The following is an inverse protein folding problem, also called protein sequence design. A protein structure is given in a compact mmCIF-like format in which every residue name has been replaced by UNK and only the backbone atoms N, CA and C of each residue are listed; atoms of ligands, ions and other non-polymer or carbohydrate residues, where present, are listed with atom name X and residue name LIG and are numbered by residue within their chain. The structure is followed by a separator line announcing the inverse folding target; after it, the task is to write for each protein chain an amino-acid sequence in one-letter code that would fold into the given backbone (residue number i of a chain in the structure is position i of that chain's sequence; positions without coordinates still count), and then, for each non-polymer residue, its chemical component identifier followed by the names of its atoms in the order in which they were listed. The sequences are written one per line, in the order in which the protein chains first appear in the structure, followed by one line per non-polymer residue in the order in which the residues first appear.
data_IF_584930451975
#
_entry.id   IF_584930451975
#
_cell.length_a   1.000
_cell.length_b   1.000
_cell.length_c   1.000
_cell.angle_alpha   90.00
_cell.angle_beta   90.00
_cell.angle_gamma   90.00
#
_symmetry.space_group_name_H-M   'P 1'
#
loop_
_entity.id
_entity.type
_entity.pdbx_description
1 polymer ?
#
# COMPACT_ATOMS: atom_id res chain seq x y z
N UNK A 1 -54.59 -14.42 -26.97
CA UNK A 1 -53.85 -14.87 -26.38
C UNK A 1 -52.25 -14.24 -27.21
N UNK A 2 -52.43 -13.11 -28.25
CA UNK A 2 -51.14 -12.61 -28.84
C UNK A 2 -50.55 -11.62 -28.33
N UNK A 3 -51.51 -10.67 -27.38
CA UNK A 3 -51.21 -9.70 -26.77
C UNK A 3 -50.83 -9.61 -25.32
N UNK A 4 -51.01 -10.74 -24.50
CA UNK A 4 -50.70 -11.49 -23.59
C UNK A 4 -48.72 -11.54 -23.45
N UNK A 5 -48.64 -12.07 -24.58
CA UNK A 5 -47.30 -12.85 -24.72
C UNK A 5 -46.36 -11.29 -25.08
N UNK A 6 -47.07 -10.28 -25.75
CA UNK A 6 -46.07 -9.16 -25.89
C UNK A 6 -45.82 -7.99 -25.03
N UNK A 7 -46.95 -8.29 -23.60
CA UNK A 7 -46.78 -7.70 -22.52
C UNK A 7 -45.73 -8.61 -21.55
N UNK A 8 -45.78 -9.78 -21.57
CA UNK A 8 -44.88 -10.86 -20.77
C UNK A 8 -43.36 -10.69 -21.01
N UNK A 9 -43.46 -10.36 -22.56
CA UNK A 9 -41.71 -10.19 -23.07
C UNK A 9 -41.59 -8.76 -22.91
N UNK A 10 -42.21 -7.49 -22.61
CA UNK A 10 -41.64 -6.39 -22.26
C UNK A 10 -41.53 -5.96 -20.43
N UNK A 11 -42.41 -7.03 -19.79
CA UNK A 11 -41.84 -7.02 -18.76
C UNK A 11 -40.91 -8.10 -18.26
N UNK A 12 -40.16 -8.34 -18.89
CA UNK A 12 -38.86 -9.54 -18.86
C UNK A 12 -37.51 -8.34 -18.86
N UNK A 13 -38.08 -7.66 -19.79
CA UNK A 13 -36.75 -6.81 -20.65
C UNK A 13 -36.74 -5.71 -19.60
N UNK A 14 -37.76 -5.01 -18.93
CA UNK A 14 -37.41 -4.10 -18.00
C UNK A 14 -36.89 -4.87 -16.22
N UNK A 15 -36.63 -6.00 -16.12
CA UNK A 15 -35.95 -6.33 -14.94
C UNK A 15 -34.31 -6.79 -15.26
N UNK A 16 -33.83 -6.47 -16.75
CA UNK A 16 -32.42 -6.81 -16.67
C UNK A 16 -31.84 -5.47 -16.97
N UNK A 17 -32.68 -4.70 -17.00
CA UNK A 17 -31.78 -2.86 -17.02
C UNK A 17 -31.67 -2.48 -16.12
N UNK A 18 -31.71 -3.05 -14.68
CA UNK A 18 -31.06 -2.63 -13.37
C UNK A 18 -30.09 -3.18 -12.32
N UNK A 19 -29.50 -3.78 -13.35
CA UNK A 19 -27.89 -4.35 -12.88
C UNK A 19 -27.35 -3.26 -12.68
N UNK A 20 -27.27 -2.22 -11.91
CA UNK A 20 -25.99 -1.02 -11.37
C UNK A 20 -24.91 -2.40 -11.17
N UNK A 21 -23.74 -2.42 -11.62
CA UNK A 21 -22.58 -2.85 -11.38
C UNK A 21 -22.18 -1.73 -11.38
N UNK A 22 -21.91 -2.57 -9.38
CA UNK A 22 -21.02 -1.87 -8.48
C UNK A 22 -19.61 -1.61 -8.93
N UNK A 23 -19.10 -1.08 -10.43
CA UNK A 23 -17.64 -0.78 -10.40
C UNK A 23 -17.01 -0.81 -8.44
N UNK A 24 -16.65 -1.94 -8.16
CA UNK A 24 -15.70 -1.32 -6.88
C UNK A 24 -14.73 -0.57 -7.05
N UNK A 25 -14.63 0.77 -6.99
CA UNK A 25 -13.17 1.91 -6.94
C UNK A 25 -12.42 0.55 -6.06
N UNK A 26 -11.82 0.13 -7.49
CA UNK A 26 -10.34 -0.59 -7.19
C UNK A 26 -9.18 0.66 -6.33
N UNK A 27 -9.06 0.58 -5.66
CA UNK A 27 -7.75 1.71 -5.53
C UNK A 27 -6.53 1.64 -6.43
N UNK A 28 -6.76 2.37 -7.14
CA UNK A 28 -5.70 2.16 -8.33
C UNK A 28 -4.30 2.60 -8.30
N UNK A 29 -4.69 3.85 -6.88
CA UNK A 29 -3.05 4.02 -6.22
C UNK A 29 -2.24 2.74 -5.61
N UNK A 30 -3.74 2.18 -4.90
CA UNK A 30 -2.42 0.90 -4.02
C UNK A 30 -1.87 0.08 -4.80
N UNK A 31 -2.76 -0.26 -5.47
CA UNK A 31 -2.09 -0.93 -6.81
C UNK A 31 -0.63 -0.66 -7.39
N UNK A 32 -1.19 1.02 -8.02
CA UNK A 32 -0.02 1.45 -8.85
C UNK A 32 1.46 0.89 -7.72
N UNK A 33 1.41 1.11 -6.38
CA UNK A 33 2.05 1.64 -5.65
C UNK A 33 2.48 0.16 -5.67
N UNK A 34 1.80 -1.18 -5.39
CA UNK A 34 2.34 -2.78 -4.41
C UNK A 34 3.11 -2.77 -6.27
N UNK A 35 2.49 -2.45 -7.59
CA UNK A 35 3.42 -3.36 -8.74
C UNK A 35 4.26 -2.52 -8.54
N UNK A 36 4.62 -1.21 -8.19
CA UNK A 36 5.56 -0.12 -8.56
C UNK A 36 6.84 -1.03 -7.44
N UNK A 37 6.81 -1.37 -6.06
CA UNK A 37 7.44 -1.73 -5.24
C UNK A 37 7.88 -2.79 -5.64
N UNK A 38 6.78 -3.99 -5.63
CA UNK A 38 6.95 -5.55 -6.78
C UNK A 38 8.42 -5.25 -7.51
N UNK A 39 8.10 -4.75 -8.69
CA UNK A 39 8.94 -4.45 -9.89
C UNK A 39 10.36 -4.09 -8.85
N UNK A 40 10.41 -2.63 -8.46
CA UNK A 40 11.94 -2.57 -7.41
C UNK A 40 12.42 -3.86 -7.01
N UNK A 41 11.95 -4.34 -6.00
CA UNK A 41 12.41 -5.50 -5.24
C UNK A 41 12.96 -6.41 -5.93
N UNK A 42 12.06 -6.90 -7.37
CA UNK A 42 12.68 -7.84 -8.33
C UNK A 42 14.01 -7.48 -8.98
N UNK A 43 14.00 -5.74 -9.14
CA UNK A 43 15.41 -5.74 -9.74
C UNK A 43 16.52 -5.13 -8.37
N UNK A 44 16.11 -4.65 -7.91
CA UNK A 44 16.99 -4.42 -6.47
C UNK A 44 16.49 -4.86 -5.24
N UNK A 45 16.51 -6.22 -4.79
CA UNK A 45 15.79 -6.80 -3.52
C UNK A 45 16.44 -5.41 -2.18
N UNK A 46 15.31 -5.45 -1.27
CA UNK A 46 15.96 -4.56 -0.03
C UNK A 46 14.85 -4.90 0.60
N UNK A 47 15.55 -5.19 2.42
CA UNK A 47 14.35 -5.37 3.42
C UNK A 47 14.67 -3.96 4.23
N UNK A 48 14.03 -3.92 5.52
CA UNK A 48 14.01 -2.28 5.57
C UNK A 48 12.75 -1.12 5.75
N UNK A 49 13.36 -0.04 5.81
CA UNK A 49 12.57 0.93 5.41
C UNK A 49 12.53 2.12 4.64
N UNK A 50 11.63 2.75 3.43
CA UNK A 50 11.93 3.45 2.73
C UNK A 50 10.77 4.61 2.78
N UNK A 51 11.19 5.75 2.42
CA UNK A 51 10.24 6.75 1.91
C UNK A 51 9.72 6.65 0.31
N UNK A 52 8.85 6.28 0.18
CA UNK A 52 8.45 6.62 -1.62
C UNK A 52 7.66 8.34 -1.83
N UNK A 53 8.17 8.80 -2.67
CA UNK A 53 7.68 10.38 -2.99
C UNK A 53 6.98 9.48 -4.16
N UNK A 54 5.67 10.32 -4.33
CA UNK A 54 4.74 9.90 -5.62
C UNK A 54 4.07 11.21 -5.77
N UNK A 55 3.32 11.63 -6.88
CA UNK A 55 2.63 12.59 -6.98
C UNK A 55 1.54 12.43 -6.03
N UNK A 56 1.01 11.76 -5.34
CA UNK A 56 0.19 11.95 -4.47
C UNK A 56 0.64 12.08 -3.55
N UNK A 57 1.56 11.37 -3.08
CA UNK A 57 2.41 12.01 -1.41
C UNK A 57 3.59 11.47 -1.24
N UNK A 58 3.76 11.58 -0.08
CA UNK A 58 5.07 10.24 0.44
C UNK A 58 4.28 9.42 1.01
N UNK A 59 4.95 8.32 1.29
CA UNK A 59 4.43 7.34 1.78
C UNK A 59 5.62 6.42 2.43
N UNK A 60 5.69 6.23 3.91
CA UNK A 60 6.44 5.42 4.50
C UNK A 60 6.19 3.66 4.27
N UNK A 61 7.31 3.10 4.11
CA UNK A 61 7.26 1.76 3.11
C UNK A 61 8.15 0.84 4.03
N UNK A 62 7.60 0.01 4.82
CA UNK A 62 8.17 -1.07 5.12
C UNK A 62 8.30 -2.41 5.03
N UNK A 63 8.99 -3.00 4.10
CA UNK A 63 9.45 -4.42 3.71
C UNK A 63 10.38 -4.94 4.51
N UNK A 64 9.49 -6.59 4.68
CA UNK A 64 10.01 -7.63 5.29
C UNK A 64 9.96 -9.25 4.47
N UNK A 65 10.69 -9.47 4.74
CA UNK A 65 11.31 -10.95 3.76
C UNK A 65 10.83 -12.26 5.22
N UNK A 66 10.00 -12.87 5.05
CA UNK A 66 10.28 -13.76 6.06
C UNK A 66 10.30 -15.63 4.79
N UNK A 67 10.85 -16.15 5.59
CA UNK A 67 11.13 -17.96 5.40
C UNK A 67 9.63 -18.70 5.61
N UNK A 68 9.07 -19.14 4.59
CA UNK A 68 7.64 -19.98 5.49
C UNK A 68 7.97 -20.77 5.98
N UNK A 69 8.68 -22.05 5.80
CA UNK A 69 9.02 -22.92 6.47
C UNK A 69 8.99 -23.01 8.37
N UNK A 70 9.37 -21.03 8.78
CA UNK A 70 10.04 -21.26 10.36
C UNK A 70 8.35 -20.72 10.70
N UNK A 71 7.41 -20.91 10.27
CA UNK A 71 6.09 -20.84 10.91
C UNK A 71 4.94 -21.78 10.73
N UNK A 72 4.36 -22.09 11.44
CA UNK A 72 3.29 -23.19 11.71
C UNK A 72 2.15 -22.86 10.81
N UNK A 73 1.44 -21.66 10.45
CA UNK A 73 0.30 -20.56 10.03
C UNK A 73 1.07 -19.75 9.35
N UNK A 74 0.18 -19.18 8.04
CA UNK A 74 0.43 -17.71 7.89
C UNK A 74 -0.08 -16.94 8.43
N UNK A 75 -0.99 -16.66 9.12
CA UNK A 75 -1.77 -15.91 9.89
C UNK A 75 -0.04 -15.91 11.44
N UNK A 76 0.24 -16.85 11.72
CA UNK A 76 1.67 -16.62 12.53
C UNK A 76 2.31 -15.58 11.73
N UNK A 77 2.85 -16.01 10.79
CA UNK A 77 3.91 -15.46 9.64
C UNK A 77 3.20 -13.68 9.93
N UNK A 78 2.15 -13.68 8.92
CA UNK A 78 1.64 -11.99 9.22
C UNK A 78 1.69 -11.07 10.23
N UNK A 79 1.29 -11.61 11.70
CA UNK A 79 1.17 -11.16 12.62
C UNK A 79 2.86 -11.19 12.98
N UNK A 80 3.84 -11.50 12.93
CA UNK A 80 5.33 -11.80 13.24
C UNK A 80 5.47 -10.31 11.99
N UNK A 81 5.26 -10.56 10.62
CA UNK A 81 5.88 -9.36 9.86
C UNK A 81 4.85 -7.71 10.36
N UNK A 82 3.87 -8.14 10.90
CA UNK A 82 3.17 -6.74 11.23
C UNK A 82 4.18 -6.36 12.38
N UNK A 83 4.61 -6.94 13.18
CA UNK A 83 5.43 -6.67 14.73
C UNK A 83 6.73 -6.40 13.93
N UNK A 84 7.79 -7.04 13.27
CA UNK A 84 8.63 -6.53 12.57
C UNK A 84 8.57 -5.52 11.94
N UNK A 85 7.25 -5.04 10.99
CA UNK A 85 7.42 -3.55 10.43
C UNK A 85 6.80 -2.29 11.49
N UNK A 86 5.98 -3.05 12.47
CA UNK A 86 6.01 -1.32 13.66
C UNK A 86 7.55 -1.50 14.59
N UNK A 87 8.04 -2.83 14.60
CA UNK A 87 9.89 -2.49 15.04
C UNK A 87 10.45 -1.40 14.36
N UNK A 88 10.83 -1.79 12.88
CA UNK A 88 11.34 -1.11 11.97
C UNK A 88 10.79 0.69 11.87
N UNK A 89 9.89 0.62 11.82
CA UNK A 89 8.71 1.70 11.89
C UNK A 89 9.42 2.94 13.03
N UNK A 90 9.29 2.06 14.61
CA UNK A 90 9.70 2.70 15.71
C UNK A 90 11.13 2.92 15.98
N UNK A 91 11.97 2.25 15.07
CA UNK A 91 13.37 2.45 14.93
C UNK A 91 13.67 4.05 14.29
N UNK A 92 12.91 3.76 13.06
CA UNK A 92 13.18 4.45 11.89
C UNK A 92 12.88 6.11 12.86
N UNK A 93 11.94 6.03 13.34
CA UNK A 93 11.18 7.54 13.77
C UNK A 93 11.91 7.89 15.05
N UNK A 94 12.32 7.41 15.73
CA UNK A 94 13.05 7.29 17.17
C UNK A 94 14.51 7.42 17.40
N UNK A 95 15.21 6.95 16.16
CA UNK A 95 16.45 6.46 16.22
C UNK A 95 17.34 6.99 14.91
N UNK A 96 16.92 6.60 13.72
CA UNK A 96 17.60 6.82 12.64
C UNK A 96 18.15 8.09 12.00
N UNK A 97 18.78 8.44 11.79
CA UNK A 97 19.43 9.72 10.72
C UNK A 97 18.42 9.72 9.50
N UNK A 98 18.15 10.39 9.20
CA UNK A 98 17.31 10.06 7.55
C UNK A 98 18.47 10.99 6.37
N UNK A 99 19.00 9.77 5.46
CA UNK A 99 19.60 10.07 4.29
C UNK A 99 18.66 9.89 3.07
N UNK A 100 19.30 10.58 2.11
CA UNK A 100 18.30 10.44 0.80
C UNK A 100 18.42 9.16 0.32
N UNK A 101 19.12 7.99 0.46
CA UNK A 101 18.90 6.65 0.60
C UNK A 101 17.89 6.48 0.57
N UNK A 102 17.50 6.57 1.53
CA UNK A 102 16.10 6.20 2.30
C UNK A 102 14.80 6.16 1.26
N UNK A 103 15.00 7.65 0.74
CA UNK A 103 13.97 8.20 -0.21
C UNK A 103 14.10 7.70 -1.58
N UNK A 104 12.88 6.76 -2.00
CA UNK A 104 13.02 6.55 -3.29
C UNK A 104 11.80 7.28 -4.38
N UNK A 105 11.97 8.05 -5.51
CA UNK A 105 11.45 8.67 -6.13
C UNK A 105 10.30 7.87 -7.12
N UNK A 106 9.02 8.00 -7.40
CA UNK A 106 8.40 7.42 -8.50
C UNK A 106 8.62 8.23 -10.07
N UNK A 107 9.21 8.01 -10.89
CA UNK A 107 9.81 8.92 -12.27
C UNK A 107 8.06 9.44 -12.67
N UNK A 108 6.84 9.09 -12.31
CA UNK A 108 5.78 9.84 -12.35
C UNK A 108 5.81 11.31 -12.47
N UNK A 109 5.71 11.92 -13.76
CA UNK A 109 5.39 13.36 -13.98
C UNK A 109 4.46 14.13 -12.84
N UNK A 110 4.93 14.93 -12.37
CA UNK A 110 3.87 15.69 -10.78
C UNK A 110 2.94 16.24 -11.81
N UNK A 111 1.64 16.47 -11.55
CA UNK A 111 0.79 17.28 -12.05
C UNK A 111 1.21 18.74 -11.72
N UNK A 112 1.60 19.99 -12.42
CA UNK A 112 2.02 21.43 -12.41
C UNK A 112 1.36 22.52 -11.47
N UNK A 113 0.45 21.73 -10.74
CA UNK A 113 -0.62 22.76 -9.21
C UNK A 113 -0.21 21.86 -8.64
N UNK A 114 0.47 21.02 -7.80
CA UNK A 114 0.00 20.76 -6.25
C UNK A 114 1.42 21.77 -5.27
N UNK A 115 0.94 22.83 -5.28
CA UNK A 115 2.05 23.95 -4.13
C UNK A 115 1.80 23.53 -3.00
N UNK A 116 2.91 23.50 -2.11
CA UNK A 116 3.61 23.34 -1.23
C UNK A 116 3.27 21.93 -0.27
N UNK A 117 3.71 20.77 -1.04
CA UNK A 117 3.69 19.34 -0.59
C UNK A 117 4.98 19.96 0.42
N UNK A 118 4.95 19.97 2.33
CA UNK A 118 6.13 19.58 2.65
C UNK A 118 7.27 18.52 2.11
N UNK A 119 8.54 18.42 2.71
CA UNK A 119 9.70 17.71 2.11
C UNK A 119 9.20 16.36 2.64
N UNK A 120 9.85 15.42 1.96
CA UNK A 120 9.42 13.85 2.60
C UNK A 120 10.32 14.39 4.23
N UNK A 121 11.43 14.86 4.41
CA UNK A 121 12.17 15.34 5.38
C UNK A 121 11.27 15.80 6.66
N UNK A 122 11.31 16.81 6.09
CA UNK A 122 9.84 18.06 7.03
C UNK A 122 8.49 17.15 7.67
N UNK A 123 8.21 16.50 6.95
CA UNK A 123 6.90 15.70 7.09
C UNK A 123 7.10 14.59 7.84
N UNK A 124 8.81 13.72 8.12
CA UNK A 124 8.95 12.69 8.95
C UNK A 124 9.72 13.52 10.28
N UNK A 125 9.84 14.53 10.21
CA UNK A 125 10.10 15.47 11.69
C UNK A 125 9.17 15.68 12.20
N UNK A 126 8.30 16.00 11.69
CA UNK A 126 6.80 16.44 12.24
C UNK A 126 5.92 15.10 12.81
N UNK A 127 6.20 13.89 12.18
CA UNK A 127 5.98 12.70 12.54
C UNK A 127 6.68 12.18 13.85
N UNK A 128 7.84 12.74 14.16
CA UNK A 128 8.93 11.91 14.95
C UNK A 128 8.05 11.93 16.78
N UNK A 129 7.17 13.43 16.41
CA UNK A 129 6.89 13.93 17.56
C UNK A 129 5.53 12.88 18.57
N UNK A 130 4.69 12.65 17.15
CA UNK A 130 3.60 11.32 17.46
C UNK A 130 3.55 9.66 16.60
N UNK A 131 5.21 9.46 17.14
CA UNK A 131 5.45 8.19 16.12
C UNK A 131 4.64 6.89 16.79
N UNK A 132 4.09 7.06 17.72
CA UNK A 132 3.58 5.40 18.44
C UNK A 132 1.66 5.35 17.69
N UNK A 133 1.29 6.35 17.41
CA UNK A 133 0.40 6.09 15.93
C UNK A 133 0.09 6.48 15.06
N UNK A 134 1.39 6.63 14.60
CA UNK A 134 1.32 6.55 13.04
C UNK A 134 1.95 4.64 13.28
N UNK A 135 2.99 4.64 13.80
CA UNK A 135 3.04 2.82 14.39
C UNK A 135 2.22 2.07 14.12
N UNK A 136 1.12 2.17 15.01
CA UNK A 136 -0.11 1.33 15.32
C UNK A 136 -0.46 1.57 13.88
N UNK A 137 -0.67 1.97 13.04
CA UNK A 137 -1.91 2.28 11.77
C UNK A 137 -0.99 1.97 10.78
N UNK A 138 0.01 1.34 11.08
CA UNK A 138 0.24 0.83 9.38
C UNK A 138 -0.33 -0.37 8.55
N UNK A 139 -0.61 -0.24 7.72
CA UNK A 139 -1.50 -1.46 6.69
C UNK A 139 -0.62 -1.98 6.12
N UNK A 140 -0.87 -3.43 5.55
CA UNK A 140 -0.71 -4.23 4.65
C UNK A 140 -0.84 -3.64 2.89
N UNK A 141 0.13 -3.20 2.09
CA UNK A 141 0.20 -3.05 1.00
C UNK A 141 0.25 -4.16 0.30
N UNK A 142 1.21 -5.31 -0.20
CA UNK A 142 1.13 -6.09 -0.95
C UNK A 142 2.04 -7.52 0.20
N UNK A 143 1.58 -8.49 -0.48
CA UNK A 143 2.91 -9.59 -0.23
C UNK A 143 2.89 -10.29 -1.52
N UNK A 144 3.97 -11.09 -1.75
CA UNK A 144 4.54 -11.97 -3.06
C UNK A 144 5.24 -12.61 -2.36
N UNK A 145 5.44 -13.93 -3.40
CA UNK A 145 6.50 -15.15 -2.53
C UNK A 145 7.66 -14.50 -3.63
N UNK A 146 9.01 -15.04 -2.97
CA UNK A 146 10.14 -15.16 -3.59
C UNK A 146 11.04 -16.55 -3.57
N UNK A 147 11.91 -16.92 -4.09
CA UNK A 147 12.68 -17.98 -3.84
C UNK A 147 11.66 -19.24 -4.20
N UNK A 148 10.93 -19.51 -5.16
CA UNK A 148 10.25 -20.87 -5.65
C UNK A 148 9.53 -20.82 -4.67
N UNK A 149 8.66 -19.64 -3.98
CA UNK A 149 7.60 -20.05 -2.66
C UNK A 149 8.08 -20.35 -1.06
N UNK A 150 9.20 -20.32 -1.09
CA UNK A 150 10.21 -20.81 0.05
C UNK A 150 10.07 -19.65 1.12
N UNK A 151 10.05 -18.07 0.25
CA UNK A 151 9.98 -16.80 1.23
C UNK A 151 8.84 -16.06 0.65
N UNK A 152 8.07 -15.31 1.54
CA UNK A 152 7.19 -14.50 1.31
C UNK A 152 7.62 -13.05 1.82
N UNK A 153 7.71 -12.04 0.66
CA UNK A 153 7.77 -10.23 0.77
C UNK A 153 6.16 -10.14 1.31
N UNK A 154 6.43 -9.28 2.31
CA UNK A 154 5.37 -8.31 2.91
C UNK A 154 5.79 -6.72 3.04
N UNK A 155 4.74 -6.03 2.05
CA UNK A 155 4.91 -4.74 2.35
C UNK A 155 4.21 -3.69 3.27
N UNK A 156 5.00 -3.33 3.99
CA UNK A 156 3.80 -2.48 4.89
C UNK A 156 3.86 -1.08 4.54
N UNK A 157 2.76 0.02 4.88
CA UNK A 157 3.00 1.18 4.14
C UNK A 157 2.00 2.04 5.23
N UNK A 158 2.12 3.73 5.07
CA UNK A 158 1.25 4.22 5.53
C UNK A 158 1.93 5.77 5.16
N UNK A 159 0.40 6.58 4.71
CA UNK A 159 1.14 7.94 3.88
C UNK A 159 1.50 8.59 4.95
N UNK A 160 2.32 9.50 4.56
CA UNK A 160 3.11 10.33 5.35
C UNK A 160 2.05 11.56 5.77
N UNK A 161 1.06 11.98 6.87
CA UNK A 161 0.12 12.91 5.94
C UNK A 161 0.35 14.21 7.75
N UNK A 162 0.98 15.25 7.44
CA UNK A 162 1.06 16.00 8.17
C UNK A 162 -0.10 16.45 8.92
N UNK A 163 -0.30 16.51 10.21
CA UNK A 163 -2.03 17.35 10.60
C UNK A 163 -1.72 18.21 10.58
N UNK A 164 -2.63 18.91 9.61
CA UNK A 164 -3.12 20.70 9.67
C UNK A 164 -3.19 21.43 10.99
#
# INVERSE_FOLDING_TARGET
MKNFIIHFGAFLFLFFSSSRVYSQSYNDEKTSMANYLKRMYNNTPFEGVKVLESAEGNFFISVISLEKAKYTSQSTMMRVAQVKAQSQANTFFNGSTISSELIIKTTEEKPKELTSTKSPIETIETIRENSIGFVKSMELLTNFDIEDGKRMVLVYYKKLETKK
#
